data_IF_974314005770
#
_entry.id   IF_974314005770
#
_cell.length_a   1.000
_cell.length_b   1.000
_cell.length_c   1.000
_cell.angle_alpha   90.00
_cell.angle_beta   90.00
_cell.angle_gamma   90.00
#
_symmetry.space_group_name_H-M   'P 1'
#
loop_
_entity.id
_entity.type
_entity.pdbx_description
1 polymer ?
#
# COMPACT_ATOMS: atom_id res chain seq x y z
N UNK A 1 -1.70 -10.66 13.72
CA UNK A 1 -1.69 -10.10 12.12
C UNK A 1 -2.00 -10.83 11.80
N UNK A 2 -1.68 -12.25 11.32
CA UNK A 2 -2.32 -13.11 9.97
C UNK A 2 -3.45 -13.53 10.92
N UNK A 3 -3.82 -13.97 11.83
CA UNK A 3 -4.89 -14.33 11.97
C UNK A 3 -6.31 -13.48 11.84
N UNK A 4 -5.92 -11.95 11.90
CA UNK A 4 -7.24 -11.13 11.04
C UNK A 4 -7.08 -11.00 9.76
N UNK A 5 -6.23 -11.14 9.22
CA UNK A 5 -6.14 -11.25 7.88
C UNK A 5 -7.15 -12.80 7.60
N UNK A 6 -6.64 -13.69 7.89
CA UNK A 6 -6.99 -15.37 7.71
C UNK A 6 -8.51 -14.84 7.98
N UNK A 7 -9.03 -14.45 9.03
CA UNK A 7 -10.47 -14.31 9.34
C UNK A 7 -11.11 -13.34 8.63
N UNK A 8 -10.90 -12.46 7.95
CA UNK A 8 -12.01 -11.50 6.63
C UNK A 8 -12.02 -11.97 6.15
N UNK A 9 -10.42 -12.96 5.06
CA UNK A 9 -11.32 -13.82 4.07
C UNK A 9 -11.75 -14.85 4.14
N UNK A 10 -11.81 -15.47 5.58
CA UNK A 10 -12.68 -16.88 5.72
C UNK A 10 -13.99 -16.03 6.05
N UNK A 11 -14.18 -14.63 6.30
CA UNK A 11 -15.70 -14.26 6.68
C UNK A 11 -16.13 -13.72 5.43
N UNK A 12 -15.39 -13.67 4.38
CA UNK A 12 -16.06 -12.84 3.25
C UNK A 12 -16.23 -14.14 2.08
N UNK A 13 -15.19 -15.36 2.44
CA UNK A 13 -15.56 -16.46 1.66
C UNK A 13 -16.80 -17.00 1.90
N UNK A 14 -16.95 -17.01 3.34
CA UNK A 14 -17.87 -17.74 3.92
C UNK A 14 -19.37 -17.02 4.04
N UNK A 15 -19.24 -15.63 3.78
CA UNK A 15 -20.49 -15.12 4.12
C UNK A 15 -21.37 -14.73 2.54
N UNK A 16 -20.69 -14.98 1.63
CA UNK A 16 -21.20 -14.89 -0.12
C UNK A 16 -21.11 -16.17 -1.02
N UNK A 17 -20.45 -16.66 -1.02
CA UNK A 17 -20.30 -18.24 -1.92
C UNK A 17 -20.21 -19.38 -1.22
N UNK A 18 -19.99 -19.70 -0.35
CA UNK A 18 -19.62 -21.42 0.67
C UNK A 18 -18.66 -21.94 -0.14
N UNK A 19 -17.43 -21.15 -0.31
CA UNK A 19 -16.14 -22.00 -0.81
C UNK A 19 -14.84 -21.63 -0.20
N UNK A 20 -14.83 -22.71 0.99
CA UNK A 20 -13.71 -22.54 2.11
C UNK A 20 -13.01 -23.34 1.71
N UNK A 21 -12.71 -24.07 0.92
CA UNK A 21 -11.90 -25.20 0.33
C UNK A 21 -10.27 -24.32 -0.46
N UNK A 22 -10.71 -23.67 -1.27
CA UNK A 22 -9.80 -23.71 -2.48
C UNK A 22 -8.77 -22.04 -2.00
N UNK A 23 -9.62 -21.81 -0.63
CA UNK A 23 -9.06 -20.35 0.04
C UNK A 23 -8.01 -20.93 0.81
N UNK A 24 -7.92 -22.40 2.03
CA UNK A 24 -6.84 -22.78 2.25
C UNK A 24 -5.83 -23.70 1.53
N UNK A 25 -6.30 -23.90 0.23
CA UNK A 25 -5.29 -24.52 -0.68
C UNK A 25 -4.66 -23.44 -1.26
N UNK A 26 -4.51 -22.18 -1.51
CA UNK A 26 -3.75 -21.26 -2.00
C UNK A 26 -3.30 -20.71 -1.34
N UNK A 27 -3.53 -20.65 0.36
CA UNK A 27 -2.75 -19.99 1.49
C UNK A 27 -1.38 -20.91 1.74
N UNK A 28 -1.97 -21.84 1.84
CA UNK A 28 -0.66 -23.42 1.99
C UNK A 28 0.51 -23.25 0.84
N UNK A 29 -0.09 -22.95 -0.62
CA UNK A 29 1.23 -22.86 -1.81
C UNK A 29 1.70 -21.60 -1.91
N UNK A 30 0.92 -20.47 -1.09
CA UNK A 30 2.08 -19.41 -0.71
C UNK A 30 2.98 -19.48 -0.24
N UNK A 31 2.47 -19.98 1.55
CA UNK A 31 3.44 -20.31 2.09
C UNK A 31 4.57 -20.96 1.70
N UNK A 32 4.40 -22.42 1.20
CA UNK A 32 5.46 -23.10 1.02
C UNK A 32 6.09 -22.43 -0.30
N UNK A 33 6.00 -21.85 -1.07
CA UNK A 33 7.07 -21.08 -2.09
C UNK A 33 7.92 -19.93 -1.46
N UNK A 34 7.52 -19.15 -0.30
CA UNK A 34 8.10 -18.55 0.45
C UNK A 34 9.44 -19.03 1.25
N UNK A 35 9.05 -20.04 1.59
CA UNK A 35 10.52 -20.86 2.54
C UNK A 35 11.63 -22.08 1.33
N UNK A 36 11.25 -21.80 0.36
CA UNK A 36 12.42 -22.48 -0.46
C UNK A 36 13.11 -21.54 -1.22
N UNK A 37 12.94 -20.27 -1.54
CA UNK A 37 13.47 -19.57 -2.33
C UNK A 37 15.21 -18.69 -2.16
N UNK A 38 15.00 -18.41 -0.47
CA UNK A 38 16.05 -17.95 -0.07
C UNK A 38 17.53 -18.87 -0.33
N UNK A 39 17.17 -20.01 0.24
CA UNK A 39 18.75 -20.76 0.03
C UNK A 39 19.57 -21.54 -1.39
N UNK A 40 18.40 -21.52 -2.42
CA UNK A 40 18.81 -21.39 -3.65
C UNK A 40 19.61 -20.52 -4.68
N UNK A 41 18.83 -19.43 -3.86
CA UNK A 41 19.53 -18.18 -4.52
C UNK A 41 20.63 -17.32 -4.34
N UNK A 42 21.05 -17.90 -3.04
CA UNK A 42 22.74 -17.77 -2.26
C UNK A 42 23.35 -18.50 -2.95
N UNK A 43 22.98 -19.90 -3.65
CA UNK A 43 24.44 -20.71 -3.69
C UNK A 43 24.45 -20.37 -5.69
N UNK A 44 23.72 -20.29 -6.14
CA UNK A 44 23.95 -20.10 -7.32
C UNK A 44 24.79 -18.22 -7.09
N UNK A 45 24.07 -17.16 -6.35
CA UNK A 45 25.24 -16.38 -6.13
C UNK A 45 26.42 -16.72 -5.90
N UNK A 46 27.09 -17.08 -5.07
CA UNK A 46 28.28 -17.90 -4.82
C UNK A 46 29.31 -18.05 -6.15
N UNK A 47 28.25 -18.70 -7.07
CA UNK A 47 29.20 -19.43 -8.02
C UNK A 47 29.56 -18.28 -9.22
N UNK A 48 28.85 -17.57 -9.34
CA UNK A 48 28.90 -16.55 -10.14
C UNK A 48 29.83 -15.04 -9.94
N UNK A 49 30.51 -15.47 -8.63
CA UNK A 49 31.24 -14.44 -8.18
C UNK A 49 32.42 -13.96 -8.89
N UNK A 50 32.89 -14.79 -9.50
CA UNK A 50 34.28 -14.89 -10.56
C UNK A 50 33.53 -14.40 -11.90
N UNK A 51 32.37 -13.92 -12.05
CA UNK A 51 32.17 -13.20 -13.38
C UNK A 51 31.47 -11.83 -13.22
N UNK A 52 32.18 -10.87 -14.08
CA UNK A 52 32.12 -9.67 -14.18
C UNK A 52 30.46 -9.06 -13.73
N UNK A 53 29.62 -10.39 -14.15
CA UNK A 53 28.07 -9.99 -13.74
C UNK A 53 28.10 -10.33 -12.18
N UNK A 54 28.50 -11.09 -11.52
CA UNK A 54 28.51 -11.42 -10.52
C UNK A 54 29.04 -10.26 -8.90
N UNK A 55 30.18 -9.59 -9.61
CA UNK A 55 30.56 -8.28 -8.97
C UNK A 55 30.09 -7.32 -8.81
N UNK A 56 29.10 -6.89 -10.22
CA UNK A 56 28.20 -5.89 -10.02
C UNK A 56 26.63 -5.83 -9.31
N UNK A 57 26.77 -7.86 -9.21
CA UNK A 57 25.54 -7.96 -8.43
C UNK A 57 26.04 -8.04 -6.48
N UNK A 58 27.18 -8.15 -6.33
CA UNK A 58 27.68 -7.71 -4.74
C UNK A 58 27.54 -6.26 -5.21
N UNK A 59 28.19 -5.82 -5.74
CA UNK A 59 27.92 -3.85 -5.44
C UNK A 59 26.65 -3.74 -5.18
N UNK A 60 25.62 -3.93 -5.97
CA UNK A 60 24.35 -4.13 -5.94
C UNK A 60 23.94 -4.25 -4.50
N UNK A 61 23.75 -5.24 -3.90
CA UNK A 61 23.80 -6.12 -2.86
C UNK A 61 24.46 -5.21 -1.63
N UNK A 62 25.08 -4.82 -1.72
CA UNK A 62 25.91 -3.70 -0.38
C UNK A 62 24.85 -2.71 -0.52
N UNK A 63 24.97 -1.65 -1.81
CA UNK A 63 24.32 -0.69 -1.95
C UNK A 63 22.59 -0.57 -1.45
N UNK A 64 22.52 -2.06 -1.61
CA UNK A 64 20.70 -2.15 -1.02
C UNK A 64 21.30 -2.30 0.42
N UNK A 65 22.31 -2.92 0.80
CA UNK A 65 21.86 -2.94 2.44
C UNK A 65 22.75 -1.67 2.82
N UNK A 66 23.38 -0.64 2.06
CA UNK A 66 23.99 0.37 2.71
C UNK A 66 22.63 1.21 2.51
N UNK A 67 21.87 1.42 1.35
CA UNK A 67 20.78 2.31 2.07
C UNK A 67 19.76 1.37 2.92
N UNK A 68 19.41 0.21 3.62
CA UNK A 68 19.04 -0.05 4.16
C UNK A 68 19.30 0.28 5.95
N UNK A 69 20.69 0.07 6.03
CA UNK A 69 21.23 1.01 7.08
C UNK A 69 20.91 2.69 6.77
N UNK A 70 21.00 3.30 6.09
CA UNK A 70 20.74 4.80 5.76
C UNK A 70 18.49 5.06 6.20
N UNK A 71 18.09 4.17 5.95
CA UNK A 71 16.55 4.38 6.43
C UNK A 71 16.86 4.50 8.03
N UNK A 72 16.67 6.00 8.71
CA UNK A 72 16.75 6.08 9.45
C UNK A 72 15.66 5.60 10.73
N UNK A 73 16.45 4.16 11.42
CA UNK A 73 15.52 3.51 12.16
C UNK A 73 14.92 4.19 13.01
N UNK A 74 13.79 4.91 13.18
CA UNK A 74 13.04 5.51 14.15
C UNK A 74 13.35 6.75 14.29
N UNK A 75 12.41 7.85 13.91
CA UNK A 75 12.97 9.40 14.64
C UNK A 75 13.17 9.84 15.71
N UNK A 76 13.98 9.44 16.03
CA UNK A 76 14.08 9.83 17.51
C UNK A 76 13.59 10.87 18.71
N UNK A 77 13.74 11.47 17.62
CA UNK A 77 13.79 13.18 17.94
C UNK A 77 13.19 14.02 16.55
N UNK A 78 12.42 14.98 16.95
CA UNK A 78 11.80 16.10 15.64
C UNK A 78 12.50 17.33 16.46
N UNK A 79 12.72 18.32 15.83
CA UNK A 79 12.51 19.51 16.41
C UNK A 79 11.41 20.67 15.92
N UNK A 80 11.06 20.92 16.70
CA UNK A 80 9.51 21.80 16.90
C UNK A 80 9.87 23.48 15.92
N UNK A 81 8.93 23.95 16.02
CA UNK A 81 9.14 25.54 15.58
C UNK A 81 9.89 26.18 16.51
N UNK A 82 10.15 26.38 17.82
CA UNK A 82 10.83 26.83 18.47
C UNK A 82 12.47 26.21 18.58
N UNK A 83 13.11 25.14 18.23
CA UNK A 83 14.20 24.29 17.72
C UNK A 83 13.94 23.73 19.26
N UNK A 84 13.12 22.99 19.71
CA UNK A 84 13.40 22.44 20.53
C UNK A 84 12.91 21.01 20.47
N UNK A 85 14.21 20.13 20.77
CA UNK A 85 13.70 19.11 20.49
C UNK A 85 13.18 17.85 21.44
N UNK A 86 11.59 17.42 20.26
CA UNK A 86 10.64 16.61 21.11
C UNK A 86 11.71 15.14 21.20
N UNK A 87 11.01 14.43 22.14
CA UNK A 87 11.80 13.13 22.12
C UNK A 87 10.61 11.80 22.34
N UNK A 88 9.32 12.68 23.14
CA UNK A 88 8.26 11.46 23.22
C UNK A 88 7.72 11.11 22.08
N UNK A 89 7.28 10.06 22.07
CA UNK A 89 6.94 9.36 20.76
C UNK A 89 5.39 10.25 20.82
N UNK A 90 4.54 10.62 21.45
CA UNK A 90 3.49 11.20 21.25
C UNK A 90 3.47 12.86 21.15
N UNK A 91 4.75 13.45 21.75
CA UNK A 91 4.84 14.89 20.88
C UNK A 91 5.08 14.97 19.06
N UNK A 92 5.91 13.99 19.15
CA UNK A 92 6.73 13.55 17.59
C UNK A 92 5.42 13.07 16.67
N UNK A 93 4.19 12.11 17.31
CA UNK A 93 3.46 11.79 16.37
C UNK A 93 2.29 13.15 16.29
N UNK A 94 2.33 14.28 17.22
CA UNK A 94 1.28 15.74 16.89
C UNK A 94 2.08 16.23 16.56
N UNK A 95 3.51 16.66 16.20
CA UNK A 95 3.88 17.26 15.34
C UNK A 95 4.41 16.97 13.83
N UNK A 96 4.08 15.44 13.70
CA UNK A 96 3.94 15.17 12.00
C UNK A 96 2.72 15.63 11.57
N UNK A 97 1.52 14.93 12.98
CA UNK A 97 0.24 15.66 12.20
C UNK A 97 -0.29 16.52 12.16
N UNK A 98 0.79 17.82 12.93
CA UNK A 98 0.23 19.26 12.65
C UNK A 98 0.87 19.40 11.47
N UNK A 99 2.15 19.30 11.19
CA UNK A 99 3.07 19.79 9.99
C UNK A 99 1.87 19.00 8.92
N UNK A 100 1.84 18.12 8.58
CA UNK A 100 1.07 17.22 7.45
C UNK A 100 -0.14 17.68 7.43
N UNK A 101 -1.26 18.49 8.43
CA UNK A 101 -2.42 18.88 7.98
C UNK A 101 -2.08 20.00 7.93
N UNK A 102 -0.75 21.07 8.24
CA UNK A 102 -0.62 22.59 8.08
C UNK A 102 -0.58 22.15 6.17
N UNK A 103 0.35 20.96 6.02
CA UNK A 103 0.98 20.84 4.77
C UNK A 103 -0.58 20.70 3.40
N UNK A 104 -1.75 19.80 3.84
CA UNK A 104 -2.72 19.64 2.79
C UNK A 104 -3.77 20.40 2.61
N UNK A 105 -3.69 20.99 3.73
CA UNK A 105 -5.34 21.51 4.21
C UNK A 105 -5.15 23.09 4.64
N UNK A 106 -3.85 23.83 5.25
CA UNK A 106 -3.56 24.92 5.22
C UNK A 106 -3.01 26.09 4.41
N UNK A 107 -3.08 25.37 3.45
CA UNK A 107 -3.32 26.46 1.40
C UNK A 107 -4.29 27.29 0.91
N UNK A 108 -5.42 26.51 1.56
CA UNK A 108 -6.46 27.15 0.98
C UNK A 108 -7.79 27.98 1.99
N UNK A 109 -7.50 29.09 2.28
CA UNK A 109 -8.51 29.62 2.65
C UNK A 109 -9.23 29.93 0.96
N UNK A 110 -10.48 29.42 1.01
CA UNK A 110 -11.20 29.43 -0.41
C UNK A 110 -10.48 28.95 -1.52
N UNK A 111 -10.36 27.81 -1.80
CA UNK A 111 -11.29 26.91 -3.00
C UNK A 111 -12.49 25.97 -2.67
N UNK A 112 -13.33 25.97 -2.07
CA UNK A 112 -14.68 25.68 -2.50
C UNK A 112 -14.14 25.85 -3.97
N UNK A 113 -14.09 24.46 -4.58
CA UNK A 113 -14.05 23.83 -5.91
C UNK A 113 -15.57 23.74 -6.13
N UNK A 114 -16.44 25.36 -6.22
CA UNK A 114 -17.17 26.04 -7.12
C UNK A 114 -17.19 24.64 -8.22
N UNK A 115 -17.79 23.47 -8.11
CA UNK A 115 -18.29 22.40 -9.18
C UNK A 115 -19.12 23.06 -9.89
N UNK A 116 -18.26 24.10 -10.64
CA UNK A 116 -19.37 25.29 -12.01
C UNK A 116 -19.56 24.02 -12.92
N UNK A 117 -20.55 23.11 -13.01
CA UNK A 117 -21.20 22.63 -13.83
C UNK A 117 -22.35 22.12 -13.02
N UNK A 118 -23.44 23.07 -13.53
CA UNK A 118 -24.69 21.74 -12.39
C UNK A 118 -24.57 20.57 -13.35
N UNK A 119 -24.38 19.48 -12.28
CA UNK A 119 -24.46 17.95 -12.73
C UNK A 119 -25.95 17.66 -13.48
N UNK A 120 -26.16 18.03 -14.94
CA UNK A 120 -26.87 17.83 -15.93
C UNK A 120 -27.60 16.67 -14.78
N UNK A 121 -29.01 16.38 -14.38
CA UNK A 121 -29.37 15.59 -13.95
C UNK A 121 -29.71 14.88 -15.16
N UNK A 122 -30.04 15.05 -16.07
CA UNK A 122 -30.09 14.07 -17.48
C UNK A 122 -28.97 13.13 -17.82
N UNK A 123 -27.74 13.19 -17.13
CA UNK A 123 -26.63 12.52 -17.14
C UNK A 123 -26.73 11.46 -15.84
N UNK A 124 -27.86 10.86 -15.49
CA UNK A 124 -27.80 9.80 -14.24
C UNK A 124 -27.83 8.55 -15.14
N UNK A 125 -28.11 8.43 -16.88
CA UNK A 125 -27.60 7.41 -17.70
C UNK A 125 -26.03 7.06 -18.02
N UNK A 126 -25.92 5.90 -17.05
CA UNK A 126 -25.27 4.84 -17.22
C UNK A 126 -23.10 5.23 -16.83
N UNK A 127 -23.31 5.20 -15.58
CA UNK A 127 -21.53 4.54 -15.21
C UNK A 127 -21.59 3.41 -15.38
N UNK A 128 -20.95 3.10 -17.29
CA UNK A 128 -20.96 2.02 -17.65
C UNK A 128 -20.60 1.32 -16.78
N UNK A 129 -20.69 -0.08 -16.26
CA UNK A 129 -20.92 -1.18 -15.57
C UNK A 129 -19.47 -1.81 -15.86
N UNK A 130 -18.01 -2.22 -14.95
CA UNK A 130 -17.35 -2.32 -14.93
C UNK A 130 -17.48 -3.82 -15.36
N UNK A 131 -16.26 -4.07 -16.25
CA UNK A 131 -16.44 -6.03 -16.73
C UNK A 131 -14.85 -6.64 -16.20
N UNK A 132 -15.17 -7.62 -15.98
CA UNK A 132 -14.29 -8.86 -15.56
C UNK A 132 -12.89 -8.40 -16.34
N UNK A 133 -12.61 -8.12 -17.75
CA UNK A 133 -11.66 -7.84 -18.50
C UNK A 133 -11.21 -6.65 -17.92
N UNK A 134 -11.53 -5.45 -17.65
CA UNK A 134 -10.92 -4.75 -17.07
C UNK A 134 -10.09 -4.36 -16.00
N UNK A 135 -10.92 -5.59 -14.52
CA UNK A 135 -10.49 -5.97 -13.70
C UNK A 135 -9.09 -6.93 -13.83
N UNK A 136 -9.44 -7.48 -14.79
CA UNK A 136 -8.34 -8.11 -14.63
C UNK A 136 -6.73 -7.79 -15.89
N UNK A 137 -7.41 -7.20 -16.54
CA UNK A 137 -6.06 -6.09 -16.98
C UNK A 137 -5.36 -5.38 -15.79
N UNK A 138 -6.51 -4.21 -15.19
CA UNK A 138 -5.88 -3.55 -13.88
C UNK A 138 -5.31 -4.46 -12.82
N UNK A 139 -5.47 -5.21 -12.26
CA UNK A 139 -4.70 -6.58 -11.60
C UNK A 139 -3.58 -6.86 -12.11
N UNK A 140 -3.09 -7.13 -13.50
CA UNK A 140 -1.92 -7.05 -14.32
C UNK A 140 -0.82 -6.28 -14.06
N UNK A 141 -1.72 -4.90 -14.37
CA UNK A 141 -0.70 -3.86 -13.64
C UNK A 141 -0.21 -3.39 -13.04
N UNK A 142 -1.01 -3.47 -12.05
CA UNK A 142 -0.34 -3.78 -10.80
C UNK A 142 0.95 -4.53 -10.39
N UNK A 143 1.95 -3.72 -9.81
CA UNK A 143 3.30 -3.82 -9.03
C UNK A 143 3.15 -4.78 -7.93
N UNK A 144 3.51 -5.74 -8.32
CA UNK A 144 3.89 -6.89 -6.71
C UNK A 144 5.24 -5.91 -5.98
N UNK A 145 5.17 -6.62 -4.61
CA UNK A 145 5.55 -6.22 -3.56
C UNK A 145 5.91 -4.87 -3.09
N UNK A 146 4.69 -4.00 -3.40
CA UNK A 146 4.15 -2.95 -2.71
C UNK A 146 3.48 -2.85 -1.24
N UNK A 147 4.14 -1.86 -0.49
CA UNK A 147 3.90 -1.59 1.02
C UNK A 147 1.90 -1.60 0.81
N UNK A 148 1.85 -2.53 1.73
CA UNK A 148 0.15 -2.70 2.21
C UNK A 148 -0.55 -1.44 2.57
N UNK A 149 -1.50 -1.52 2.58
CA UNK A 149 -2.24 -0.12 3.44
C UNK A 149 -2.59 -0.32 4.80
N UNK A 150 -3.86 0.13 5.03
CA UNK A 150 -4.20 -0.03 6.62
C UNK A 150 -5.61 -1.15 6.53
N UNK A 151 -5.57 -1.54 5.54
CA UNK A 151 -6.51 -3.17 5.45
C UNK A 151 -5.62 -4.46 5.69
N UNK A 152 -4.34 -3.92 5.48
CA UNK A 152 -3.60 -5.18 5.24
C UNK A 152 -3.42 -6.19 4.10
N UNK A 153 -4.06 -5.75 2.65
CA UNK A 153 -4.34 -6.69 2.07
C UNK A 153 -3.35 -6.41 0.58
N UNK A 154 -2.43 -7.53 0.20
CA UNK A 154 -1.64 -7.44 -0.59
C UNK A 154 -2.11 -7.50 -1.55
N UNK A 155 -1.42 -7.12 -3.03
CA UNK A 155 -2.37 -7.22 -4.53
C UNK A 155 -2.17 -9.01 -4.98
N UNK A 156 -1.02 -9.59 -4.35
CA UNK A 156 -0.57 -10.78 -4.46
C UNK A 156 -1.70 -11.74 -4.21
N UNK A 157 -2.37 -11.24 -2.87
CA UNK A 157 -3.81 -12.36 -2.64
C UNK A 157 -4.40 -12.13 -3.53
N UNK A 158 -5.23 -10.91 -4.68
CA UNK A 158 -5.86 -10.69 -5.73
C UNK A 158 -5.94 -11.64 -6.53
N UNK A 159 -4.61 -11.78 -6.66
CA UNK A 159 -3.81 -12.58 -7.81
C UNK A 159 -3.29 -14.10 -7.88
N UNK A 160 -3.69 -14.20 -6.87
CA UNK A 160 -3.44 -16.23 -6.09
C UNK A 160 -4.89 -16.29 -6.17
N UNK A 161 -6.14 -15.73 -6.13
CA UNK A 161 -7.12 -15.95 -5.76
C UNK A 161 -7.94 -16.01 -7.68
N UNK A 162 -7.29 -15.45 -8.50
CA UNK A 162 -7.23 -15.80 -10.06
C UNK A 162 -8.76 -15.29 -10.48
N UNK A 163 -9.95 -16.03 -11.58
CA UNK A 163 -10.68 -15.46 -12.22
C UNK A 163 -11.69 -15.34 -10.88
N UNK A 164 -11.43 -16.11 -9.39
CA UNK A 164 -12.42 -15.80 -8.46
C UNK A 164 -12.59 -14.12 -7.80
N UNK A 165 -10.98 -14.14 -7.56
CA UNK A 165 -11.15 -12.73 -7.36
C UNK A 165 -11.75 -11.90 -8.33
N UNK A 166 -11.39 -11.88 -9.84
CA UNK A 166 -11.99 -11.04 -10.18
C UNK A 166 -13.55 -11.10 -10.81
N UNK A 167 -13.96 -11.67 -10.24
CA UNK A 167 -15.77 -12.16 -10.77
C UNK A 167 -16.34 -11.28 -9.13
N UNK A 168 -15.57 -11.35 -8.07
CA UNK A 168 -15.82 -10.40 -7.20
C UNK A 168 -15.47 -9.09 -6.80
N UNK A 169 -14.11 -8.94 -7.22
CA UNK A 169 -13.67 -7.26 -7.01
C UNK A 169 -14.94 -6.36 -8.39
N UNK A 170 -15.34 -7.07 -9.66
CA UNK A 170 -16.23 -6.77 -10.10
C UNK A 170 -17.48 -6.43 -9.34
N UNK A 171 -17.98 -7.50 -8.67
CA UNK A 171 -19.23 -7.21 -8.03
C UNK A 171 -18.74 -6.03 -6.71
N UNK A 172 -18.31 -6.25 -6.68
CA UNK A 172 -17.95 -5.04 -5.41
C UNK A 172 -18.03 -3.86 -5.80
N UNK A 173 -17.25 -3.45 -6.65
CA UNK A 173 -16.78 -2.28 -7.78
C UNK A 173 -18.20 -1.72 -8.12
N UNK A 174 -18.46 -2.48 -9.30
CA UNK A 174 -20.59 -2.29 -9.79
C UNK A 174 -21.64 -2.22 -8.29
N UNK A 175 -21.31 -2.46 -7.51
CA UNK A 175 -21.81 -2.31 -6.35
C UNK A 175 -21.85 -0.45 -5.36
N UNK A 176 -20.58 -0.84 -5.16
CA UNK A 176 -20.25 0.62 -4.34
C UNK A 176 -20.36 1.68 -5.62
N UNK A 177 -20.45 1.75 -6.86
CA UNK A 177 -20.71 2.49 -8.04
C UNK A 177 -22.65 3.15 -7.88
N UNK A 178 -23.23 1.80 -7.78
CA UNK A 178 -24.45 1.59 -7.67
C UNK A 178 -25.44 2.41 -6.50
N UNK A 179 -24.52 2.15 -5.44
CA UNK A 179 -24.65 2.48 -4.10
C UNK A 179 -24.13 3.83 -3.42
N UNK A 180 -23.01 4.26 -4.33
CA UNK A 180 -22.44 5.43 -3.88
C UNK A 180 -21.96 5.59 -2.60
N UNK A 181 -21.46 4.05 -2.22
CA UNK A 181 -21.16 3.78 -0.76
C UNK A 181 -19.54 2.85 -0.61
N UNK A 182 -18.74 3.79 -0.35
CA UNK A 182 -17.14 3.38 -0.35
C UNK A 182 -16.97 2.91 0.72
N UNK A 183 -16.27 1.63 0.99
CA UNK A 183 -15.81 0.89 2.54
C UNK A 183 -15.49 2.09 3.22
N UNK A 184 -15.31 2.06 4.33
CA UNK A 184 -14.66 2.95 5.54
C UNK A 184 -13.03 3.10 5.84
N UNK A 185 -12.60 1.62 5.66
CA UNK A 185 -11.03 0.78 5.21
C UNK A 185 -10.84 1.76 4.13
N UNK A 186 -11.01 2.19 3.40
CA UNK A 186 -10.73 2.89 1.90
C UNK A 186 -10.36 4.43 2.11
N UNK A 187 -11.14 4.98 3.06
CA UNK A 187 -11.58 6.56 3.57
C UNK A 187 -10.31 6.57 4.24
N UNK A 188 -9.59 5.55 4.76
CA UNK A 188 -8.43 5.68 5.84
C UNK A 188 -6.90 5.48 5.14
N UNK A 189 -5.68 6.30 5.28
CA UNK A 189 -4.64 5.98 5.07
C UNK A 189 -3.64 6.06 6.07
N UNK A 190 -2.45 5.31 6.00
CA UNK A 190 -1.26 5.66 6.75
C UNK A 190 -0.52 6.50 6.34
N UNK A 191 -0.09 7.40 6.65
CA UNK A 191 0.75 8.45 6.44
C UNK A 191 2.12 8.17 7.01
N UNK A 192 3.37 7.70 5.96
CA UNK A 192 4.57 7.59 6.58
C UNK A 192 5.64 8.59 6.48
N UNK A 193 6.15 9.10 7.05
CA UNK A 193 6.93 10.38 6.47
C UNK A 193 8.95 9.75 5.70
N UNK A 194 8.65 10.08 5.36
CA UNK A 194 10.43 9.32 4.34
C UNK A 194 11.25 10.62 4.58
N UNK A 195 12.58 10.29 4.96
CA UNK A 195 13.57 11.43 4.84
C UNK A 195 14.00 11.77 3.57
N UNK A 196 14.11 13.07 2.95
CA UNK A 196 14.68 13.07 1.67
C UNK A 196 15.91 12.80 1.41
N UNK A 197 16.83 12.26 2.32
CA UNK A 197 18.31 12.15 2.70
C UNK A 197 19.01 13.59 2.13
N UNK A 198 18.45 14.23 2.74
CA UNK A 198 19.29 16.31 2.42
C UNK A 198 18.33 17.08 3.99
N UNK A 199 19.67 17.57 4.27
CA UNK A 199 19.27 18.62 5.32
C UNK A 199 19.48 18.46 6.93
N UNK A 200 18.80 18.89 7.65
CA UNK A 200 18.88 17.78 8.78
C UNK A 200 17.15 17.09 8.94
N UNK A 201 18.07 15.93 9.74
CA UNK A 201 17.23 14.79 9.95
C UNK A 201 15.95 15.06 11.15
N UNK A 202 16.23 16.12 11.91
CA UNK A 202 15.28 16.10 12.86
C UNK A 202 14.33 17.29 12.21
N UNK A 203 14.36 18.09 10.84
CA UNK A 203 13.33 18.82 10.65
C UNK A 203 12.51 17.98 9.90
N UNK A 204 10.89 18.15 10.12
CA UNK A 204 9.97 17.80 9.42
C UNK A 204 10.03 18.17 8.19
N UNK A 205 10.92 19.45 7.11
CA UNK A 205 10.48 19.91 6.30
C UNK A 205 11.40 19.07 4.84
N UNK A 206 12.43 18.34 5.82
CA UNK A 206 13.16 17.03 5.33
C UNK A 206 12.51 15.78 4.88
N UNK A 207 11.33 15.29 5.23
CA UNK A 207 10.33 14.35 4.95
C UNK A 207 9.68 14.60 3.78
N UNK A 208 9.18 13.55 3.34
CA UNK A 208 8.47 13.24 1.92
C UNK A 208 7.02 12.29 2.52
N UNK A 209 5.57 12.51 2.89
CA UNK A 209 4.43 11.83 3.31
C UNK A 209 4.46 11.28 2.25
N UNK A 210 4.04 9.61 2.77
CA UNK A 210 3.63 9.01 1.80
C UNK A 210 2.60 7.95 2.28
N UNK A 211 1.34 8.51 1.75
CA UNK A 211 0.05 7.83 1.92
C UNK A 211 -0.09 6.59 0.83
N UNK A 212 -0.48 5.74 2.46
CA UNK A 212 -0.70 3.72 2.81
C UNK A 212 -2.09 3.87 2.08
N UNK A 213 -2.54 3.62 1.51
CA UNK A 213 -3.76 3.28 0.77
C UNK A 213 -4.03 1.80 0.52
N UNK A 214 -5.13 1.36 0.89
CA UNK A 214 -6.20 0.29 0.31
C UNK A 214 -5.41 -0.51 -1.08
N UNK A 215 -4.82 -1.21 -1.14
CA UNK A 215 -4.46 -1.74 -2.46
C UNK A 215 -5.75 -1.70 -3.56
N UNK A 216 -6.94 -2.26 -3.04
CA UNK A 216 -8.04 -2.65 -3.49
C UNK A 216 -8.62 -1.08 -3.65
N UNK A 217 -8.60 -0.34 -3.54
CA UNK A 217 -8.92 0.88 -3.45
C UNK A 217 -8.19 1.87 -5.10
N UNK A 218 -7.18 1.17 -5.18
CA UNK A 218 -6.31 1.58 -5.76
C UNK A 218 -6.38 0.98 -7.35
N UNK A 219 -7.10 -0.20 -7.39
CA UNK A 219 -7.55 -1.13 -8.63
C UNK A 219 -8.30 -0.57 -9.45
#
# INVERSE_FOLDING_TARGET
MWRKMATCIRKIASEEFGQHREVQDSEEVCKKARLVEPGVAYDDLYQRLDTKQGEKDIYRMAKIRERKTRDVNQVKCIKDEANQLLVKNEEIKNKWEEYFNKLFNGGNESSTIELDEPFDDNNRGFVRRIQEYEVKEALKRMKVGKAMGPDGIPIEVWRCLGDIAIVWLTKLFNTIFRTNRMPDEWRRSTLVPIFKNKGDVQSCTNYRGIKLMSHTMKL
#
